data_IF_169032583690
#
_entry.id   IF_169032583690
#
_cell.length_a   1.000
_cell.length_b   1.000
_cell.length_c   1.000
_cell.angle_alpha   90.00
_cell.angle_beta   90.00
_cell.angle_gamma   90.00
#
_symmetry.space_group_name_H-M   'P 1'
#
loop_
_entity.id
_entity.type
_entity.pdbx_description
1 polymer ?
#
# COMPACT_ATOMS: atom_id res chain seq x y z
N UNK A 1 -18.72 4.35 -5.88
CA UNK A 1 -18.03 4.07 -4.26
C UNK A 1 -19.49 3.27 -2.72
N UNK A 2 -19.53 4.79 -2.70
CA UNK A 2 -19.72 5.33 -1.84
C UNK A 2 -21.28 4.13 -1.48
N UNK A 3 -22.07 4.92 -2.59
CA UNK A 3 -23.48 4.30 -2.90
C UNK A 3 -23.36 2.58 -2.85
N UNK A 4 -22.01 2.01 -3.39
CA UNK A 4 -22.35 0.36 -3.70
C UNK A 4 -21.84 -0.14 -2.29
N UNK A 5 -21.47 0.79 -1.44
CA UNK A 5 -21.31 -0.02 0.07
C UNK A 5 -22.06 -0.53 1.06
N UNK A 6 -21.88 -1.82 1.25
CA UNK A 6 -22.73 -2.67 1.89
C UNK A 6 -23.00 -2.13 3.32
N UNK A 7 -24.02 -2.24 4.26
CA UNK A 7 -24.53 -1.56 5.52
C UNK A 7 -23.28 -2.00 6.01
N UNK A 8 -22.95 -0.72 7.16
CA UNK A 8 -22.10 -0.98 8.02
C UNK A 8 -20.46 -0.47 7.75
N UNK A 9 -20.50 -0.38 6.58
CA UNK A 9 -19.37 0.04 5.79
C UNK A 9 -19.18 1.20 5.18
N UNK A 10 -18.11 2.27 5.56
CA UNK A 10 -18.09 3.44 5.51
C UNK A 10 -16.51 3.60 4.58
N UNK A 11 -16.50 4.91 4.25
CA UNK A 11 -15.59 5.58 4.04
C UNK A 11 -14.31 6.52 4.95
N UNK A 12 -13.56 6.12 5.75
CA UNK A 12 -13.16 6.85 7.01
C UNK A 12 -11.79 8.09 6.37
N UNK A 13 -11.18 7.82 5.53
CA UNK A 13 -10.21 8.38 5.05
C UNK A 13 -10.18 8.56 3.17
N UNK A 14 -10.18 9.72 2.84
CA UNK A 14 -9.21 10.12 1.34
C UNK A 14 -8.03 10.29 1.41
N UNK A 15 -7.31 9.57 0.66
CA UNK A 15 -5.88 10.30 0.30
C UNK A 15 -5.16 9.99 -0.81
N UNK A 16 -4.71 11.06 -1.86
CA UNK A 16 -4.26 10.69 -3.27
C UNK A 16 -2.93 9.85 -2.91
N UNK A 17 -2.47 9.11 -4.43
CA UNK A 17 -1.53 8.15 -4.19
C UNK A 17 -0.29 8.54 -4.06
N UNK A 18 -0.20 9.82 -4.52
CA UNK A 18 1.21 10.73 -3.95
C UNK A 18 1.58 10.32 -2.85
N UNK A 19 0.55 10.42 -1.63
CA UNK A 19 1.02 10.25 -0.06
C UNK A 19 0.87 9.19 0.00
N UNK A 20 -0.45 8.20 0.09
CA UNK A 20 -0.37 6.99 0.50
C UNK A 20 0.46 5.81 0.06
N UNK A 21 0.45 6.12 -1.63
CA UNK A 21 1.02 4.51 -2.46
C UNK A 21 2.70 5.14 -2.50
N UNK A 22 3.58 6.08 -1.98
CA UNK A 22 4.92 5.96 -2.16
C UNK A 22 5.86 5.15 -2.07
N UNK A 23 6.85 5.10 -2.81
CA UNK A 23 8.12 3.92 -2.92
C UNK A 23 8.99 4.25 -2.76
N UNK A 24 9.79 5.52 -2.29
CA UNK A 24 10.61 6.46 -3.14
C UNK A 24 10.97 7.10 -1.96
N UNK A 25 11.07 6.60 -0.34
CA UNK A 25 11.16 6.81 0.87
C UNK A 25 10.83 8.30 1.31
N UNK A 26 10.06 8.64 0.44
CA UNK A 26 9.43 10.01 0.92
C UNK A 26 8.26 9.66 2.35
N UNK A 27 8.97 10.12 3.37
CA UNK A 27 8.42 10.03 4.47
C UNK A 27 7.48 10.97 4.91
N UNK A 28 7.85 11.77 4.28
CA UNK A 28 6.70 13.44 4.85
C UNK A 28 5.65 13.10 3.98
N UNK A 29 5.86 12.10 2.88
CA UNK A 29 4.28 12.08 2.18
C UNK A 29 4.11 10.73 3.21
N UNK A 30 4.03 9.89 3.37
CA UNK A 30 3.57 8.73 3.70
C UNK A 30 3.28 9.13 5.26
N UNK A 31 3.58 10.19 6.24
CA UNK A 31 3.42 10.49 7.48
C UNK A 31 2.51 11.02 7.30
N UNK A 32 2.12 11.93 6.22
CA UNK A 32 0.53 12.05 6.45
C UNK A 32 -0.88 11.39 5.75
N UNK A 33 -0.56 10.65 5.17
CA UNK A 33 -1.62 9.30 4.99
C UNK A 33 -1.76 8.31 6.23
N UNK A 34 -0.46 7.90 7.08
CA UNK A 34 -0.52 6.97 7.83
C UNK A 34 -1.64 8.42 9.44
N UNK A 35 -0.83 9.36 9.41
CA UNK A 35 -1.75 10.16 10.79
C UNK A 35 -2.82 10.14 10.27
N UNK A 36 -3.91 10.45 9.47
CA UNK A 36 -5.06 9.95 9.02
C UNK A 36 -5.42 8.73 9.36
N UNK A 37 -5.05 7.60 8.69
CA UNK A 37 -5.37 6.43 9.33
C UNK A 37 -5.32 6.11 10.50
N UNK A 38 -4.49 6.31 11.30
CA UNK A 38 -4.21 6.29 12.61
C UNK A 38 -4.81 6.90 13.61
N UNK A 39 -5.22 8.37 13.40
CA UNK A 39 -5.03 9.45 14.19
C UNK A 39 -5.93 10.28 13.91
N UNK A 40 -7.01 10.10 12.67
CA UNK A 40 -8.08 10.61 11.45
C UNK A 40 -7.39 11.95 12.12
N UNK A 41 -6.12 12.79 11.59
CA UNK A 41 -5.27 14.10 11.24
C UNK A 41 -5.32 13.88 10.19
N UNK A 42 -5.95 15.03 9.40
CA UNK A 42 -5.69 15.68 8.20
C UNK A 42 -7.05 16.85 7.69
N UNK A 43 -7.41 16.81 6.77
CA UNK A 43 -8.53 17.25 6.25
C UNK A 43 -9.58 16.88 7.21
N UNK A 44 -10.54 17.36 6.58
CA UNK A 44 -12.06 17.28 6.91
C UNK A 44 -13.24 17.68 6.05
N UNK A 45 -14.33 16.21 5.47
CA UNK A 45 -14.91 16.84 4.82
C UNK A 45 -16.31 15.51 5.71
N UNK A 46 -17.75 15.82 5.04
CA UNK A 46 -18.75 14.82 5.85
C UNK A 46 -18.91 13.83 5.06
N UNK A 47 -18.39 13.96 3.64
CA UNK A 47 -18.79 12.56 2.78
C UNK A 47 -17.22 12.21 2.13
N UNK A 48 -16.62 11.50 1.61
CA UNK A 48 -15.45 11.07 0.64
C UNK A 48 -15.81 11.85 -0.95
N UNK A 49 -16.93 11.85 -1.36
CA UNK A 49 -17.56 12.85 -2.76
C UNK A 49 -16.87 13.96 -2.46
N UNK A 50 -17.12 14.62 -1.31
CA UNK A 50 -17.12 16.07 -0.94
C UNK A 50 -15.53 16.33 -0.56
N UNK A 51 -14.92 15.39 -0.21
CA UNK A 51 -13.60 15.63 -0.14
C UNK A 51 -13.44 15.73 -1.20
N UNK A 52 -13.05 14.47 -2.52
CA UNK A 52 -12.86 14.64 -3.99
C UNK A 52 -13.32 15.66 -4.54
N UNK A 53 -14.59 16.36 -4.42
CA UNK A 53 -14.90 17.78 -5.24
C UNK A 53 -14.32 18.64 -4.53
N UNK A 54 -13.94 18.72 -3.43
CA UNK A 54 -13.20 19.56 -2.59
C UNK A 54 -11.82 20.10 -3.08
N UNK A 55 -11.13 18.66 -3.17
CA UNK A 55 -9.52 18.82 -3.57
C UNK A 55 -9.80 19.36 -5.04
N UNK A 56 -10.62 18.93 -6.36
CA UNK A 56 -10.82 19.30 -7.55
C UNK A 56 -10.78 20.99 -7.86
N UNK A 57 -11.69 21.32 -6.75
CA UNK A 57 -11.86 23.68 -6.75
C UNK A 57 -10.81 23.98 -6.41
N UNK A 58 -9.88 23.23 -5.50
CA UNK A 58 -8.31 23.65 -5.25
C UNK A 58 -7.11 23.42 -6.70
N UNK A 59 -7.92 22.96 -7.25
CA UNK A 59 -7.14 21.71 -8.71
C UNK A 59 -6.33 21.05 -8.52
N UNK A 60 -6.11 20.15 -7.47
CA UNK A 60 -5.75 18.78 -6.90
C UNK A 60 -6.53 17.81 -8.16
N UNK A 61 -5.44 16.68 -8.31
CA UNK A 61 -5.81 16.19 -9.17
C UNK A 61 -5.71 14.58 -8.06
N UNK A 62 -6.51 13.43 -8.49
CA UNK A 62 -7.11 12.24 -8.13
C UNK A 62 -5.78 11.72 -7.22
N UNK A 63 -4.37 11.78 -8.30
CA UNK A 63 -2.83 12.04 -7.16
C UNK A 63 -2.58 12.46 -6.08
N UNK A 64 -2.78 13.39 -6.07
CA UNK A 64 -2.55 14.54 -5.21
C UNK A 64 -3.78 14.77 -4.35
N UNK A 65 -4.81 14.85 -4.18
CA UNK A 65 -5.91 14.32 -3.26
C UNK A 65 -5.16 14.74 -1.67
N UNK A 66 -4.96 15.45 -0.72
CA UNK A 66 -4.53 15.53 0.51
C UNK A 66 -5.24 14.71 1.50
N UNK A 67 -4.85 14.14 2.32
CA UNK A 67 -5.19 13.08 3.31
C UNK A 67 -6.27 13.77 3.91
N UNK A 68 -7.34 13.41 3.66
CA UNK A 68 -8.70 14.35 4.39
C UNK A 68 -9.67 13.28 5.04
N UNK A 69 -9.65 13.32 6.28
CA UNK A 69 -10.74 12.35 7.29
C UNK A 69 -12.50 12.98 6.73
N UNK A 70 -13.01 11.88 6.89
CA UNK A 70 -14.46 11.60 6.70
C UNK A 70 -15.16 11.34 7.78
N UNK A 71 -16.34 12.38 8.24
CA UNK A 71 -17.16 12.28 9.11
C UNK A 71 -16.61 12.03 10.33
N UNK A 72 -15.78 12.67 10.86
CA UNK A 72 -14.97 12.64 12.03
C UNK A 72 -13.97 11.74 12.70
N UNK A 73 -14.02 10.65 11.88
CA UNK A 73 -13.12 9.31 12.21
C UNK A 73 -12.13 9.98 13.19
N UNK A 74 -11.83 9.33 14.15
CA UNK A 74 -10.56 9.92 15.09
C UNK A 74 -9.36 9.16 15.32
N UNK A 75 -9.31 7.79 14.45
CA UNK A 75 -8.27 6.88 14.16
C UNK A 75 -8.58 5.53 14.01
N UNK A 76 -7.31 4.59 14.00
CA UNK A 76 -7.70 3.55 14.64
C UNK A 76 -7.56 3.29 15.59
N UNK A 77 -8.14 2.01 16.50
CA UNK A 77 -8.24 1.87 17.73
C UNK A 77 -7.61 0.43 18.01
N UNK A 78 -7.22 -0.08 19.41
CA UNK A 78 -6.64 -1.23 19.98
C UNK A 78 -8.00 -2.40 19.50
N UNK A 79 -7.43 -3.21 18.88
CA UNK A 79 -8.37 -4.36 19.13
C UNK A 79 -8.97 -4.34 17.74
N UNK A 80 -8.30 -3.48 16.61
CA UNK A 80 -8.91 -2.85 15.19
C UNK A 80 -8.27 -4.12 14.23
N UNK A 81 -8.57 -4.70 13.49
CA UNK A 81 -7.84 -5.29 12.16
C UNK A 81 -7.56 -4.42 11.05
N UNK A 82 -6.36 -4.26 10.53
CA UNK A 82 -6.07 -3.79 9.60
C UNK A 82 -5.90 -4.60 8.52
N UNK A 83 -6.58 -4.42 7.03
CA UNK A 83 -6.33 -5.09 5.37
C UNK A 83 -6.11 -4.57 4.60
N UNK A 84 -5.01 -4.55 4.19
CA UNK A 84 -4.25 -3.80 3.15
C UNK A 84 -4.68 -4.67 1.68
N UNK A 85 -5.83 -3.93 0.81
CA UNK A 85 -6.25 -4.04 -0.24
C UNK A 85 -5.77 -4.23 -2.02
N UNK A 86 -3.73 -3.69 -1.71
CA UNK A 86 -3.40 -3.45 -2.77
C UNK A 86 -2.96 -4.86 -2.89
N UNK A 87 -2.57 -5.45 -4.00
CA UNK A 87 -1.58 -6.13 -4.71
C UNK A 87 -0.28 -5.79 -5.14
N UNK A 88 -0.47 -4.67 -5.36
CA UNK A 88 1.15 -4.38 -5.70
C UNK A 88 2.01 -3.80 -4.66
N UNK A 89 2.98 -4.83 -4.55
CA UNK A 89 3.79 -5.12 -2.90
C UNK A 89 4.80 -3.62 -3.19
N UNK A 90 5.19 -3.26 -4.30
CA UNK A 90 6.16 -1.93 -3.83
C UNK A 90 5.43 -0.43 -3.32
N UNK A 91 3.65 -0.58 -3.99
CA UNK A 91 3.46 0.98 -3.15
C UNK A 91 2.78 0.52 -2.06
N UNK A 92 2.51 -0.97 -1.43
CA UNK A 92 2.20 -1.09 -0.23
C UNK A 92 3.00 -1.22 0.78
N UNK A 93 4.51 -1.18 0.64
CA UNK A 93 5.65 -1.59 1.63
C UNK A 93 5.82 -0.44 2.52
N UNK A 94 5.85 0.94 2.13
CA UNK A 94 6.39 2.10 3.18
C UNK A 94 5.06 2.42 4.35
N UNK A 95 3.74 2.42 3.45
CA UNK A 95 2.14 2.63 4.38
C UNK A 95 2.08 1.49 5.42
N UNK A 96 2.42 0.37 5.30
CA UNK A 96 2.37 -0.89 5.95
C UNK A 96 3.30 -0.71 7.15
N UNK A 97 4.55 -0.57 6.54
CA UNK A 97 5.96 -0.40 7.27
C UNK A 97 5.30 0.77 8.41
N UNK A 98 5.31 2.46 8.63
CA UNK A 98 4.32 2.82 8.80
C UNK A 98 2.89 2.58 9.73
N UNK A 99 2.12 1.74 9.57
CA UNK A 99 0.61 1.41 10.24
C UNK A 99 1.21 0.15 11.34
N UNK A 100 2.40 -0.55 10.67
CA UNK A 100 2.33 -2.18 11.76
C UNK A 100 3.89 -2.29 12.00
N UNK A 101 4.73 -2.36 11.32
CA UNK A 101 6.16 -2.55 11.63
C UNK A 101 6.34 -2.09 12.74
N UNK A 102 7.02 -3.71 13.66
CA UNK A 102 7.82 -3.29 15.29
C UNK A 102 8.39 -1.99 15.70
N UNK A 103 9.12 -2.25 14.52
CA UNK A 103 10.69 -1.70 14.52
C UNK A 103 10.93 0.10 13.84
N UNK A 104 9.46 0.70 13.40
CA UNK A 104 9.57 1.61 12.47
C UNK A 104 10.33 2.91 13.00
N UNK A 105 10.90 3.97 12.30
CA UNK A 105 12.21 5.16 12.83
C UNK A 105 12.30 5.59 12.02
N UNK A 106 11.61 5.76 11.12
CA UNK A 106 11.97 6.38 9.96
C UNK A 106 11.31 8.17 9.94
N UNK A 107 10.36 7.92 11.01
CA UNK A 107 9.56 8.97 12.03
C UNK A 107 8.81 9.12 12.88
N UNK A 108 8.65 9.76 13.48
CA UNK A 108 7.74 9.62 14.74
C UNK A 108 6.01 9.49 14.14
N UNK A 109 5.64 8.36 14.33
CA UNK A 109 3.63 7.97 13.76
C UNK A 109 3.15 8.05 14.81
N UNK A 110 3.89 8.69 15.93
CA UNK A 110 2.78 8.97 17.55
C UNK A 110 2.43 7.34 17.85
N UNK A 111 1.51 7.42 18.83
CA UNK A 111 0.85 6.06 19.54
C UNK A 111 0.55 4.82 17.66
N UNK A 112 0.76 4.01 18.16
CA UNK A 112 -0.15 3.12 17.25
C UNK A 112 -1.10 2.21 17.89
N UNK A 113 -2.10 1.58 17.30
CA UNK A 113 -2.84 1.02 18.18
C UNK A 113 -2.32 -0.84 18.38
N UNK A 114 -2.67 -1.33 19.18
CA UNK A 114 -2.36 -2.98 19.68
C UNK A 114 -3.51 -3.66 18.19
N UNK A 115 -2.86 -3.87 17.05
CA UNK A 115 -3.65 -4.39 15.78
C UNK A 115 -4.38 -6.13 16.31
N UNK A 116 -5.32 -6.07 16.05
CA UNK A 116 -5.52 -8.04 15.93
C UNK A 116 -5.46 -8.18 15.34
N UNK A 117 -5.19 -7.86 13.85
CA UNK A 117 -4.71 -8.65 13.14
C UNK A 117 -3.67 -7.50 11.84
N UNK A 118 -2.81 -7.85 11.24
CA UNK A 118 -1.95 -7.03 9.88
C UNK A 118 -2.33 -8.21 9.02
N UNK A 119 -2.93 -7.64 7.84
CA UNK A 119 -2.81 -8.28 6.90
C UNK A 119 -2.86 -7.63 5.57
N UNK A 120 -2.16 -8.44 4.42
CA UNK A 120 -1.71 -7.90 2.98
C UNK A 120 -2.51 -8.68 2.11
N UNK A 121 -2.95 -8.44 0.83
CA UNK A 121 -3.61 -9.08 -0.01
C UNK A 121 -2.61 -10.15 -0.82
N UNK A 122 -1.60 -9.72 -0.87
CA UNK A 122 0.14 -10.62 -1.64
C UNK A 122 0.96 -10.38 -0.60
N UNK A 123 2.20 -11.13 -0.58
CA UNK A 123 3.42 -10.60 0.42
C UNK A 123 4.08 -9.76 0.17
N UNK A 124 4.15 -8.10 0.63
CA UNK A 124 4.85 -7.37 0.23
C UNK A 124 6.64 -7.62 0.22
N UNK A 125 6.83 -7.82 1.56
CA UNK A 125 8.13 -8.44 1.67
C UNK A 125 8.84 -9.28 2.50
N UNK A 126 9.53 -10.32 2.56
CA UNK A 126 10.27 -10.75 3.83
C UNK A 126 10.00 -9.95 5.38
N UNK A 127 10.21 -8.76 5.51
CA UNK A 127 10.21 -7.98 6.50
C UNK A 127 8.64 -7.64 6.87
N UNK A 128 7.92 -7.73 5.92
CA UNK A 128 6.73 -7.61 5.83
C UNK A 128 5.82 -8.88 6.58
N UNK A 129 5.93 -9.83 5.79
CA UNK A 129 5.92 -11.22 6.43
C UNK A 129 6.23 -11.85 7.72
N UNK A 130 6.98 -11.31 8.55
CA UNK A 130 7.34 -10.88 9.93
C UNK A 130 6.32 -10.61 11.15
N UNK A 131 5.98 -9.44 10.58
CA UNK A 131 4.76 -9.16 11.34
C UNK A 131 3.18 -8.99 10.79
N UNK A 132 3.20 -9.95 9.66
CA UNK A 132 1.99 -8.96 9.02
C UNK A 132 1.58 -10.88 8.00
N UNK A 133 0.16 -11.47 8.51
CA UNK A 133 -0.17 -11.72 7.36
C UNK A 133 -0.65 -11.93 5.66
N UNK A 134 -0.43 -12.74 4.99
CA UNK A 134 -1.03 -13.02 4.23
C UNK A 134 -1.89 -13.71 3.37
N UNK A 135 -3.41 -12.85 2.53
CA UNK A 135 -4.29 -14.16 1.87
C UNK A 135 -3.88 -14.73 1.04
N UNK A 136 -2.91 -14.04 0.23
CA UNK A 136 -2.65 -14.59 -1.53
C UNK A 136 -1.37 -14.87 -1.19
N UNK A 137 -0.51 -15.82 -0.76
CA UNK A 137 1.27 -16.49 -1.01
C UNK A 137 1.55 -16.02 -2.02
N UNK A 138 2.79 -15.72 -2.42
CA UNK A 138 2.99 -15.81 -3.83
C UNK A 138 3.50 -17.51 -4.27
N UNK A 139 2.80 -18.08 -5.16
CA UNK A 139 3.16 -19.54 -5.51
C UNK A 139 4.53 -19.63 -6.01
N UNK A 140 5.54 -20.33 -6.11
CA UNK A 140 6.32 -20.63 -6.52
C UNK A 140 6.17 -20.84 -8.00
N UNK A 141 6.69 -20.32 -9.15
CA UNK A 141 6.23 -20.38 -10.47
C UNK A 141 7.40 -21.14 -10.79
N UNK A 142 7.22 -22.26 -11.17
CA UNK A 142 8.35 -23.21 -11.53
C UNK A 142 8.26 -23.19 -13.77
N UNK A 143 9.08 -24.02 -13.97
CA UNK A 143 8.77 -24.23 -15.61
C UNK A 143 8.77 -22.68 -16.43
N UNK A 144 9.82 -21.90 -15.80
CA UNK A 144 9.70 -20.22 -16.34
C UNK A 144 10.28 -20.77 -18.21
N UNK A 145 10.23 -19.84 -18.97
CA UNK A 145 10.28 -19.78 -19.89
C UNK A 145 12.59 -19.93 -20.10
N UNK A 146 12.73 -19.43 -19.39
CA UNK A 146 14.41 -19.46 -19.00
C UNK A 146 15.20 -20.88 -18.74
N UNK A 147 14.11 -21.73 -17.47
CA UNK A 147 14.36 -22.84 -17.13
C UNK A 147 13.79 -23.78 -18.19
N UNK A 148 12.78 -23.50 -19.18
CA UNK A 148 12.75 -24.36 -20.34
C UNK A 148 13.62 -24.16 -21.65
N UNK A 149 14.30 -23.57 -21.93
CA UNK A 149 15.83 -23.03 -22.63
C UNK A 149 16.64 -23.62 -22.21
N UNK A 150 16.65 -23.73 -20.62
CA UNK A 150 18.14 -24.26 -20.63
C UNK A 150 17.60 -25.65 -20.60
N UNK A 151 16.99 -26.35 -19.76
CA UNK A 151 16.54 -27.76 -19.91
C UNK A 151 16.63 -28.14 -21.55
N UNK A 152 16.76 -27.64 -22.60
CA UNK A 152 16.98 -27.51 -23.84
C UNK A 152 18.55 -28.11 -24.38
N UNK A 153 19.09 -27.37 -23.27
CA UNK A 153 21.07 -26.97 -23.35
C UNK A 153 20.95 -26.07 -24.18
N UNK A 154 19.92 -25.17 -24.60
CA UNK A 154 19.77 -23.92 -25.82
C UNK A 154 20.56 -22.81 -24.92
N UNK A 155 21.10 -22.15 -25.39
CA UNK A 155 21.53 -20.45 -24.74
C UNK A 155 20.17 -19.75 -25.04
N UNK A 156 20.06 -18.60 -24.20
CA UNK A 156 19.08 -17.36 -24.23
C UNK A 156 20.20 -15.99 -23.29
N UNK A 157 19.71 -14.89 -24.32
CA UNK A 157 20.50 -13.81 -24.06
C UNK A 157 19.32 -12.86 -23.87
N UNK A 158 19.14 -11.92 -22.38
CA UNK A 158 18.16 -10.84 -22.17
C UNK A 158 19.14 -9.89 -22.25
N UNK A 159 18.46 -8.70 -23.01
CA UNK A 159 18.78 -7.20 -23.06
C UNK A 159 17.72 -6.67 -22.78
N UNK A 160 17.81 -5.00 -21.98
CA UNK A 160 16.78 -4.32 -21.75
C UNK A 160 17.79 -3.03 -21.32
N UNK A 161 17.38 -2.12 -21.66
CA UNK A 161 17.55 -0.86 -20.67
C UNK A 161 17.60 -0.82 -18.75
N UNK A 162 18.05 -0.29 -18.30
CA UNK A 162 18.80 0.08 -17.12
C UNK A 162 17.13 -0.04 -16.06
N UNK A 163 15.99 0.45 -16.48
CA UNK A 163 14.84 0.53 -16.06
C UNK A 163 13.92 -0.64 -16.53
N UNK A 164 14.10 -1.35 -17.19
CA UNK A 164 13.87 -3.20 -17.63
C UNK A 164 14.37 -3.98 -17.20
N UNK A 165 16.13 -3.93 -16.73
CA UNK A 165 16.18 -4.97 -16.42
C UNK A 165 15.88 -5.89 -15.37
N UNK A 166 15.21 -5.77 -13.91
CA UNK A 166 14.57 -6.64 -13.78
C UNK A 166 13.19 -6.83 -13.99
N UNK A 167 12.69 -6.59 -15.53
CA UNK A 167 11.30 -7.45 -16.02
C UNK A 167 12.33 -8.49 -16.79
N UNK A 168 13.20 -8.24 -17.69
CA UNK A 168 14.16 -9.55 -18.25
C UNK A 168 14.41 -10.87 -17.28
N UNK A 169 14.67 -10.28 -16.01
CA UNK A 169 15.86 -11.22 -14.98
C UNK A 169 14.81 -11.79 -14.34
N UNK A 170 14.66 -10.49 -13.33
CA UNK A 170 13.42 -10.99 -11.65
C UNK A 170 12.28 -11.73 -12.52
N UNK A 171 11.46 -10.67 -13.11
CA UNK A 171 9.99 -11.03 -13.34
C UNK A 171 10.07 -12.25 -14.02
N UNK A 172 10.66 -12.23 -15.41
CA UNK A 172 10.82 -13.36 -16.20
C UNK A 172 11.02 -14.39 -15.60
N UNK A 173 11.78 -14.74 -14.43
CA UNK A 173 11.92 -15.66 -14.02
C UNK A 173 11.08 -15.95 -12.66
N UNK A 174 9.88 -15.62 -12.27
CA UNK A 174 8.75 -15.43 -11.60
C UNK A 174 9.50 -14.80 -10.26
N UNK A 175 10.05 -13.76 -10.31
CA UNK A 175 9.61 -12.95 -9.34
C UNK A 175 10.98 -13.30 -8.46
#
# INVERSE_FOLDING_TARGET
LEKALPKGVRIVTVTGRYFALDRDTRWDRVAKASAAILRGEGGSAPDALTAVQSAYDRGETDEFVAATVIDGYKGAATGDGLFCLNFRADRAREIMAALGAPAFDAYDTGPRPDWAVLMGMAEYSKDHAAYMSTMYPKPDIVNTLGDWVAQQGLRQFRLAETEKYPHVTFFLNGG
#
